data_IF_137924490471
#
_entry.id   IF_137924490471
#
_cell.length_a   1.000
_cell.length_b   1.000
_cell.length_c   1.000
_cell.angle_alpha   90.00
_cell.angle_beta   90.00
_cell.angle_gamma   90.00
#
_symmetry.space_group_name_H-M   'P 1'
#
loop_
_entity.id
_entity.type
_entity.pdbx_description
1 polymer ?
#
# COMPACT_ATOMS: atom_id res chain seq x y z
N UNK A 1 -4.25 5.52 13.49
CA UNK A 1 -4.63 4.12 14.02
C UNK A 1 -3.36 4.06 15.66
N UNK A 2 -3.53 2.93 15.64
CA UNK A 2 -2.64 2.73 17.06
C UNK A 2 -2.48 1.00 17.02
N UNK A 3 -1.07 0.70 17.31
CA UNK A 3 -0.70 -0.38 16.48
C UNK A 3 0.16 -1.62 17.88
N UNK A 4 -0.33 -2.69 17.87
CA UNK A 4 0.02 -4.09 18.58
C UNK A 4 2.07 -4.20 19.09
N UNK A 5 2.30 -4.01 17.75
CA UNK A 5 3.48 -4.92 17.84
C UNK A 5 4.47 -3.85 16.77
N UNK A 6 5.78 -3.24 16.86
CA UNK A 6 6.86 -3.06 16.20
C UNK A 6 8.65 -3.31 16.34
N UNK A 7 9.39 -3.29 16.19
CA UNK A 7 10.69 -2.80 16.33
C UNK A 7 11.04 -1.40 16.28
N UNK A 8 10.09 -0.96 15.34
CA UNK A 8 10.85 0.70 15.56
C UNK A 8 9.73 1.77 16.14
N UNK A 9 8.53 1.19 16.15
CA UNK A 9 7.09 2.40 16.57
C UNK A 9 6.92 1.76 18.08
N UNK A 10 6.64 2.56 19.13
CA UNK A 10 6.27 2.19 19.89
C UNK A 10 4.83 2.24 19.90
N UNK A 11 4.35 0.94 20.92
CA UNK A 11 3.09 0.47 20.95
C UNK A 11 1.92 1.81 21.88
N UNK A 12 0.87 1.82 21.32
CA UNK A 12 0.12 2.85 21.48
C UNK A 12 0.31 4.13 20.80
N UNK A 13 1.04 4.29 19.81
CA UNK A 13 0.91 5.51 19.47
C UNK A 13 0.36 5.56 18.45
N UNK A 14 -0.14 6.55 17.66
CA UNK A 14 -0.49 7.43 16.55
C UNK A 14 0.56 6.70 15.67
N UNK A 15 0.09 6.47 14.49
CA UNK A 15 0.92 5.48 13.23
C UNK A 15 -0.10 6.30 11.92
N UNK A 16 0.96 6.29 10.67
CA UNK A 16 0.69 6.31 9.71
C UNK A 16 1.78 5.25 8.48
N UNK A 17 0.79 5.22 7.46
CA UNK A 17 2.08 4.58 6.47
C UNK A 17 2.32 5.01 5.34
N UNK A 18 4.28 5.39 5.17
CA UNK A 18 4.48 5.73 4.01
C UNK A 18 4.25 4.81 2.93
N UNK A 19 3.62 4.77 1.93
CA UNK A 19 2.94 3.74 0.69
C UNK A 19 4.21 3.78 -0.14
N UNK A 20 4.57 2.89 -1.17
CA UNK A 20 5.70 2.82 -2.07
C UNK A 20 5.03 1.88 -3.09
N UNK A 21 5.31 2.13 -4.50
CA UNK A 21 5.05 1.64 -5.56
C UNK A 21 6.15 1.62 -6.35
N UNK A 22 7.06 0.68 -6.55
CA UNK A 22 7.65 0.22 -7.57
C UNK A 22 7.03 -1.01 -8.72
N UNK A 23 7.89 -0.60 -9.97
CA UNK A 23 7.63 -1.86 -11.39
C UNK A 23 8.91 -2.18 -11.11
N UNK A 24 9.42 -3.62 -10.71
CA UNK A 24 10.35 -4.07 -10.82
C UNK A 24 10.48 -5.62 -11.60
N UNK A 25 11.65 -5.62 -12.07
CA UNK A 25 11.43 -6.86 -12.79
C UNK A 25 12.88 -7.86 -12.13
N UNK A 26 12.41 -9.03 -12.42
CA UNK A 26 12.90 -10.20 -11.34
C UNK A 26 14.03 -10.70 -11.42
N UNK A 27 15.41 -9.67 -12.34
CA UNK A 27 16.64 -9.63 -12.49
C UNK A 27 17.35 -8.68 -11.65
N UNK A 28 16.29 -7.41 -11.09
CA UNK A 28 17.19 -6.87 -10.71
C UNK A 28 17.10 -6.84 -8.49
N UNK A 29 18.08 -6.83 -8.13
CA UNK A 29 18.28 -7.36 -6.82
C UNK A 29 18.12 -6.86 -5.74
N UNK A 30 18.15 -5.05 -6.07
CA UNK A 30 18.49 -4.34 -4.60
C UNK A 30 17.61 -3.24 -5.35
N UNK A 31 16.29 -3.69 -4.13
CA UNK A 31 15.16 -2.39 -3.58
C UNK A 31 14.55 -1.75 -2.69
N UNK A 32 15.25 -2.40 -1.17
CA UNK A 32 14.70 -2.07 -0.04
C UNK A 32 15.28 -0.82 0.14
N UNK A 33 16.72 -0.76 0.58
CA UNK A 33 17.81 0.35 0.71
C UNK A 33 17.09 1.67 0.26
N UNK A 34 17.02 1.77 -1.39
CA UNK A 34 17.11 3.10 -1.93
C UNK A 34 15.56 3.64 -1.65
N UNK A 35 14.46 2.19 -1.73
CA UNK A 35 12.97 3.27 -1.77
C UNK A 35 12.76 3.76 -0.53
N UNK A 36 13.49 3.48 0.72
CA UNK A 36 13.67 4.23 2.43
C UNK A 36 14.14 5.63 2.29
N UNK A 37 14.71 5.79 1.20
CA UNK A 37 15.15 7.03 1.50
C UNK A 37 14.35 7.97 0.76
N UNK A 38 13.45 7.30 -0.72
CA UNK A 38 12.88 8.10 -1.53
C UNK A 38 11.49 8.73 -1.11
N UNK A 39 10.75 9.97 -1.26
CA UNK A 39 9.60 10.63 -1.07
C UNK A 39 8.58 9.34 -0.97
N UNK A 40 7.68 9.21 -0.27
CA UNK A 40 6.36 8.03 -0.49
C UNK A 40 5.53 8.69 -1.71
N UNK A 41 4.77 7.57 -2.05
CA UNK A 41 4.04 7.99 -3.37
C UNK A 41 2.70 8.39 -2.74
N UNK A 42 2.48 7.44 -1.73
CA UNK A 42 1.35 8.08 -0.93
C UNK A 42 1.82 7.76 0.78
N UNK A 43 1.52 9.18 1.47
CA UNK A 43 1.28 9.10 3.01
C UNK A 43 -0.34 8.78 3.29
N UNK A 44 -0.55 7.26 4.05
CA UNK A 44 -1.78 7.07 4.49
C UNK A 44 -2.07 6.91 5.79
N UNK A 45 -3.01 7.52 6.42
CA UNK A 45 -3.24 7.79 8.03
C UNK A 45 -4.27 6.67 8.06
N UNK A 46 -4.53 5.68 7.53
CA UNK A 46 -5.46 4.56 7.71
C UNK A 46 -5.22 3.68 6.53
N UNK A 47 -5.59 1.93 7.00
CA UNK A 47 -5.34 1.24 6.08
C UNK A 47 -6.23 1.07 5.46
N UNK A 48 -7.59 1.74 5.62
CA UNK A 48 -8.67 2.28 4.13
C UNK A 48 -8.04 2.94 3.82
N UNK A 49 -7.48 4.13 3.77
CA UNK A 49 -7.01 5.12 2.58
C UNK A 49 -5.63 4.10 1.80
N UNK A 50 -4.73 3.61 2.46
CA UNK A 50 -3.92 2.57 1.71
C UNK A 50 -4.54 1.26 1.05
N UNK A 51 -5.37 0.87 1.65
CA UNK A 51 -5.99 -0.35 0.64
C UNK A 51 -7.11 0.32 -0.60
N UNK A 52 -7.62 1.53 -0.86
CA UNK A 52 -7.91 2.17 -1.95
C UNK A 52 -7.39 2.40 -2.90
N UNK A 53 -5.80 3.18 -2.33
CA UNK A 53 -4.72 3.12 -3.17
C UNK A 53 -4.05 1.78 -3.50
N UNK A 54 -3.71 0.75 -2.73
CA UNK A 54 -3.63 -0.56 -3.52
C UNK A 54 -4.45 -0.78 -4.99
N UNK A 55 -5.98 -0.90 -4.39
CA UNK A 55 -6.64 -1.22 -5.72
C UNK A 55 -6.49 -0.64 -6.90
N UNK A 56 -6.27 0.96 -6.50
CA UNK A 56 -5.81 2.14 -7.82
C UNK A 56 -4.83 1.97 -8.39
N UNK A 57 -3.92 1.82 -7.81
CA UNK A 57 -2.62 1.15 -8.46
C UNK A 57 -2.03 -0.60 -9.02
N UNK A 58 -3.77 -1.07 -8.82
CA UNK A 58 -3.57 -2.80 -9.54
C UNK A 58 -4.59 -2.13 -10.47
N UNK A 59 -5.76 -1.11 -10.53
CA UNK A 59 -6.55 -0.97 -11.45
C UNK A 59 -5.53 -0.34 -13.19
N UNK A 60 -4.68 0.67 -12.27
CA UNK A 60 -4.37 1.40 -13.18
C UNK A 60 -3.07 0.52 -14.23
N UNK A 61 -1.93 -0.68 -13.55
CA UNK A 61 -1.51 -1.48 -14.42
C UNK A 61 -2.35 -3.03 -14.84
N UNK A 62 -3.87 -2.94 -14.59
CA UNK A 62 -4.45 -3.51 -15.19
C UNK A 62 -4.18 -4.21 -16.79
N UNK A 63 -3.42 -3.08 -17.42
CA UNK A 63 -3.38 -2.93 -19.14
C UNK A 63 -2.49 -4.00 -19.65
N UNK A 64 -1.34 -4.03 -18.47
CA UNK A 64 -0.02 -4.71 -18.69
C UNK A 64 0.57 -5.86 -18.28
N UNK A 65 -0.97 -6.66 -17.30
CA UNK A 65 -1.59 -8.13 -17.09
C UNK A 65 -1.50 -8.68 -18.12
N UNK A 66 -0.45 -10.18 -18.49
CA UNK A 66 -0.14 -11.11 -19.21
C UNK A 66 -1.79 -11.73 -19.21
N UNK A 67 -2.15 -12.59 -20.19
CA UNK A 67 -3.05 -13.72 -19.64
C UNK A 67 -2.77 -15.22 -19.91
N UNK A 68 -1.08 -14.90 -20.34
CA UNK A 68 -0.18 -16.18 -19.73
C UNK A 68 -0.21 -16.82 -18.52
N UNK A 69 -0.65 -17.87 -18.02
CA UNK A 69 -0.80 -18.11 -16.74
C UNK A 69 -1.77 -17.46 -15.37
N UNK A 70 -2.95 -17.19 -16.33
CA UNK A 70 -3.69 -16.75 -15.39
C UNK A 70 -3.98 -15.37 -14.86
N UNK A 71 -2.49 -14.49 -15.45
CA UNK A 71 -2.39 -13.62 -14.16
C UNK A 71 -2.88 -12.32 -14.32
N UNK A 72 -3.80 -12.33 -15.54
CA UNK A 72 -4.94 -10.68 -16.34
C UNK A 72 -5.82 -11.36 -15.01
N UNK A 73 -6.32 -13.19 -15.57
CA UNK A 73 -7.91 -13.32 -14.62
C UNK A 73 -7.33 -12.98 -13.09
N UNK A 74 -6.26 -13.39 -12.47
CA UNK A 74 -5.92 -13.20 -11.23
C UNK A 74 -5.82 -11.88 -10.62
N UNK A 75 -5.43 -10.87 -11.92
CA UNK A 75 -5.76 -9.42 -11.70
C UNK A 75 -7.14 -8.97 -11.34
N UNK A 76 -8.23 -9.79 -12.54
CA UNK A 76 -9.33 -9.07 -12.83
C UNK A 76 -10.35 -9.68 -11.08
N UNK A 77 -9.77 -10.83 -10.87
CA UNK A 77 -10.24 -11.54 -9.72
C UNK A 77 -10.54 -10.52 -8.51
N UNK A 78 -9.34 -9.82 -8.29
CA UNK A 78 -8.49 -8.93 -7.24
C UNK A 78 -9.13 -7.58 -7.16
N UNK A 79 -9.36 -7.56 -8.35
CA UNK A 79 -10.38 -6.05 -7.97
C UNK A 79 -11.77 -6.22 -8.22
N UNK A 80 -12.29 -7.66 -8.66
CA UNK A 80 -13.81 -7.60 -8.56
C UNK A 80 -14.13 -7.80 -7.03
N UNK A 81 -13.31 -8.52 -6.20
CA UNK A 81 -13.12 -9.11 -4.43
C UNK A 81 -13.27 -7.86 -3.79
N UNK A 82 -12.54 -6.45 -3.92
CA UNK A 82 -12.29 -5.69 -3.33
C UNK A 82 -13.37 -4.85 -2.73
N UNK A 83 -13.26 -4.17 -1.19
CA UNK A 83 -14.14 -4.03 -0.37
C UNK A 83 -13.35 -3.01 0.36
N UNK A 84 -14.29 -2.46 0.50
CA UNK A 84 -13.15 -0.77 1.37
C UNK A 84 -13.07 -1.18 2.77
N UNK A 85 -13.88 -1.88 3.45
CA UNK A 85 -13.52 -2.10 4.89
C UNK A 85 -14.08 -3.20 4.75
N UNK A 86 -12.72 -4.71 4.11
CA UNK A 86 -12.69 -5.91 4.82
C UNK A 86 -12.78 -6.33 5.92
N UNK A 87 -13.08 -7.40 6.07
CA UNK A 87 -13.25 -7.70 7.54
C UNK A 87 -11.73 -8.56 8.16
N UNK A 88 -12.07 -8.46 9.33
CA UNK A 88 -10.33 -9.14 9.94
C UNK A 88 -10.10 -10.61 9.27
N UNK A 89 -8.58 -11.00 8.80
CA UNK A 89 -8.08 -12.11 8.31
C UNK A 89 -8.81 -12.99 9.17
N UNK A 90 -9.58 -13.87 8.80
CA UNK A 90 -9.62 -15.54 9.78
C UNK A 90 -9.51 -16.73 8.63
N UNK A 91 -9.60 -17.51 9.69
CA UNK A 91 -9.00 -18.87 9.10
C UNK A 91 -10.20 -19.15 8.29
N UNK A 92 -11.44 -18.82 7.92
CA UNK A 92 -12.95 -19.01 7.89
C UNK A 92 -12.64 -18.06 6.35
N UNK A 93 -11.61 -16.63 6.46
CA UNK A 93 -11.41 -15.70 4.94
C UNK A 93 -10.57 -15.37 4.88
N UNK A 94 -9.99 -16.18 3.51
CA UNK A 94 -8.46 -16.34 3.65
C UNK A 94 -8.58 -15.36 2.17
N UNK A 95 -9.22 -14.04 1.91
CA UNK A 95 -9.45 -13.32 0.95
C UNK A 95 -8.36 -12.21 1.21
N UNK A 96 -7.77 -11.67 -0.13
CA UNK A 96 -6.73 -11.21 -0.25
C UNK A 96 -6.63 -9.12 0.12
N UNK A 97 -7.90 -9.02 0.47
CA UNK A 97 -7.91 -7.78 0.84
C UNK A 97 -8.30 -8.18 2.47
N UNK A 98 -8.60 -9.07 3.12
CA UNK A 98 -8.43 -8.71 4.65
C UNK A 98 -6.93 -9.62 4.89
N UNK A 99 -6.12 -10.26 3.89
CA UNK A 99 -4.96 -10.78 4.24
C UNK A 99 -4.07 -9.13 4.33
N UNK A 100 -3.84 -8.45 3.28
CA UNK A 100 -3.57 -7.00 3.37
C UNK A 100 -3.74 -6.24 3.93
N UNK A 101 -5.39 -5.93 4.71
CA UNK A 101 -5.47 -5.21 6.02
C UNK A 101 -4.50 -5.60 7.09
N UNK A 102 -4.79 -6.54 7.49
CA UNK A 102 -4.04 -7.18 8.28
C UNK A 102 -2.99 -7.59 8.55
N UNK A 103 -2.17 -7.18 7.24
CA UNK A 103 -0.96 -7.11 7.06
C UNK A 103 -0.07 -5.68 7.38
N UNK A 104 -1.17 -4.49 7.16
CA UNK A 104 -0.89 -2.81 7.33
C UNK A 104 -1.19 -2.78 8.79
N UNK A 105 -2.35 -3.49 9.60
CA UNK A 105 -2.64 -3.62 10.69
C UNK A 105 -1.03 -4.45 11.82
N UNK A 106 -0.45 -5.04 10.92
CA UNK A 106 0.56 -5.53 11.89
C UNK A 106 1.99 -4.79 11.40
N UNK A 107 1.58 -3.73 10.24
CA UNK A 107 2.90 -3.84 9.45
C UNK A 107 3.81 -4.24 8.63
N UNK A 108 3.92 -5.65 8.37
CA UNK A 108 4.35 -5.94 7.38
C UNK A 108 4.76 -4.18 6.60
N UNK A 109 6.22 -4.73 6.23
CA UNK A 109 6.30 -3.45 5.55
C UNK A 109 6.47 -4.00 3.28
N UNK A 110 6.10 -5.12 3.45
CA UNK A 110 5.51 -5.23 2.21
C UNK A 110 4.96 -6.66 2.04
N UNK A 111 3.68 -5.96 1.17
CA UNK A 111 2.35 -7.06 0.74
C UNK A 111 2.97 -7.40 -0.74
N UNK A 112 1.99 -8.64 -0.82
CA UNK A 112 1.97 -9.34 -2.09
C UNK A 112 2.49 -8.73 -2.81
N UNK A 113 3.29 -9.10 -3.80
CA UNK A 113 3.60 -8.51 -5.44
C UNK A 113 2.75 -8.93 -6.44
N UNK A 114 2.02 -7.95 -6.94
CA UNK A 114 1.30 -8.83 -8.45
C UNK A 114 1.93 -8.86 -9.16
N UNK A 115 1.88 -9.87 -9.99
CA UNK A 115 2.38 -10.51 -11.26
C UNK A 115 1.68 -9.91 -12.15
N UNK A 116 2.59 -9.18 -13.02
CA UNK A 116 2.11 -8.35 -14.35
C UNK A 116 2.47 -9.50 -15.64
N UNK A 117 3.40 -9.46 -15.93
CA UNK A 117 3.96 -10.16 -17.03
C UNK A 117 5.42 -11.01 -16.29
N UNK A 118 5.77 -11.78 -17.95
CA UNK A 118 7.41 -12.67 -17.80
C UNK A 118 8.01 -11.78 -16.79
N UNK A 119 8.79 -12.05 -15.95
CA UNK A 119 9.86 -11.45 -14.72
C UNK A 119 8.98 -10.05 -14.25
N UNK A 120 8.03 -9.66 -14.56
CA UNK A 120 7.52 -7.63 -14.09
C UNK A 120 6.30 -7.76 -13.35
N UNK A 121 6.55 -7.38 -12.40
CA UNK A 121 5.79 -7.24 -10.85
C UNK A 121 5.43 -6.22 -10.44
N UNK A 122 4.71 -5.47 -10.20
CA UNK A 122 4.00 -4.51 -9.44
C UNK A 122 4.57 -4.69 -7.78
N UNK A 123 5.29 -4.43 -7.58
CA UNK A 123 5.55 -4.28 -5.41
C UNK A 123 5.24 -3.02 -5.09
N UNK A 124 4.56 -3.28 -3.69
CA UNK A 124 4.14 -2.51 -2.91
C UNK A 124 4.62 -2.58 -1.48
N UNK A 125 5.50 -1.40 -0.92
CA UNK A 125 5.97 -1.33 0.64
C UNK A 125 4.83 0.51 1.29
N UNK A 126 4.72 -1.17 2.84
CA UNK A 126 4.37 0.23 3.60
C UNK A 126 5.46 0.27 4.88
N UNK A 127 6.06 1.77 4.06
CA UNK A 127 6.61 1.87 5.44
C UNK A 127 6.31 2.74 6.47
N UNK A 128 6.22 2.20 7.71
CA UNK A 128 4.78 2.87 8.73
C UNK A 128 5.66 3.79 10.27
N UNK A 129 5.50 4.73 10.21
CA UNK A 129 5.80 6.00 10.86
C UNK A 129 4.89 6.37 12.11
N UNK A 130 5.56 6.91 13.24
CA UNK A 130 5.15 7.31 14.42
C UNK A 130 4.88 8.73 14.21
N UNK A 131 3.61 9.45 13.88
CA UNK A 131 3.35 10.89 13.80
C UNK A 131 4.10 11.78 14.49
N UNK A 132 4.60 11.90 15.96
CA UNK A 132 5.35 12.30 16.58
C UNK A 132 6.49 12.93 15.76
N UNK A 133 7.42 11.26 14.78
CA UNK A 133 8.36 11.57 14.32
C UNK A 133 8.42 12.24 12.84
N UNK A 134 7.75 12.26 12.12
CA UNK A 134 7.55 13.09 10.61
C UNK A 134 6.45 14.31 11.63
N UNK A 135 7.09 15.50 11.09
CA UNK A 135 7.16 16.45 11.30
C UNK A 135 6.70 17.42 10.15
N UNK A 136 7.42 16.88 9.06
CA UNK A 136 6.92 17.48 7.90
C UNK A 136 5.25 16.88 6.83
N UNK A 137 4.44 15.71 7.67
CA UNK A 137 3.32 15.72 6.99
C UNK A 137 2.02 16.14 8.21
N UNK A 138 1.19 16.83 7.42
CA UNK A 138 0.25 17.39 8.20
C UNK A 138 -0.91 16.33 8.35
N UNK A 139 -1.61 16.01 8.81
CA UNK A 139 -2.79 15.19 9.39
C UNK A 139 -4.14 15.48 8.45
N UNK A 140 -4.84 14.84 7.65
CA UNK A 140 -5.99 14.63 7.13
C UNK A 140 -6.98 16.08 7.54
N UNK A 141 -7.38 15.50 9.03
CA UNK A 141 -7.76 16.70 10.26
C UNK A 141 -7.43 18.26 9.55
N UNK A 142 -6.33 18.75 8.90
CA UNK A 142 -5.79 19.98 8.90
C UNK A 142 -5.91 20.17 7.51
N UNK A 143 -5.79 19.13 6.27
CA UNK A 143 -6.20 19.69 5.30
C UNK A 143 -6.55 17.95 4.25
N UNK A 144 -7.54 18.15 3.40
CA UNK A 144 -8.07 16.65 2.80
C UNK A 144 -7.06 16.20 1.84
N UNK A 145 -6.51 15.25 1.67
CA UNK A 145 -5.53 14.40 0.53
C UNK A 145 -5.80 14.85 -0.82
N UNK A 146 -4.73 15.95 -1.53
CA UNK A 146 -4.66 15.91 -2.80
C UNK A 146 -3.94 15.14 -3.75
N UNK A 147 -4.57 15.00 -4.84
CA UNK A 147 -3.60 13.88 -5.75
C UNK A 147 -2.01 14.75 -6.10
N UNK A 148 -0.88 14.21 -6.63
CA UNK A 148 -0.04 14.95 -7.04
C UNK A 148 -0.56 15.69 -8.47
N UNK A 149 -0.52 16.62 -8.59
CA UNK A 149 -0.89 17.72 -10.14
C UNK A 149 -2.10 18.38 -9.29
N UNK A 150 -2.87 18.68 -8.56
CA UNK A 150 -3.98 19.54 -7.79
C UNK A 150 -3.68 20.74 -7.44
N UNK A 151 -4.33 21.43 -8.35
CA UNK A 151 -3.91 23.01 -8.04
C UNK A 151 -4.09 23.48 -7.31
N UNK A 152 -3.36 24.23 -6.13
CA UNK A 152 -3.92 25.28 -5.29
C UNK A 152 -4.11 26.59 -5.54
N UNK A 153 -5.68 27.07 -5.53
CA UNK A 153 -5.90 28.32 -5.61
C UNK A 153 -5.78 28.95 -3.99
N UNK A 154 -4.86 30.02 -4.09
CA UNK A 154 -4.13 30.83 -2.87
C UNK A 154 -5.65 31.78 -2.65
N UNK A 155 -6.38 31.43 -1.98
CA UNK A 155 -7.42 32.71 -1.67
C UNK A 155 -6.03 33.50 -0.56
#
# INVERSE_FOLDING_TARGET
>A
MALTSWTDVTAGKPVHHHCYMRMEWSTDEKHWTDISRQSPDLVAWSPEDALAWVRDQIEAHRGEAEEAYGRREWIEEALASYTPNPAPLTADNLDRWSYLTNTLRQGNWKVSTFHLAFRKNLVLWFLPHEDGACRDHERPADQPYRAPGEVVEVA
#
